data_IF_573039053624
#
_entry.id   IF_573039053624
#
_cell.length_a   1.000
_cell.length_b   1.000
_cell.length_c   1.000
_cell.angle_alpha   90.00
_cell.angle_beta   90.00
_cell.angle_gamma   90.00
#
_symmetry.space_group_name_H-M   'P 1'
#
loop_
_entity.id
_entity.type
_entity.pdbx_description
1 polymer ?
#
# COMPACT_ATOMS: atom_id res chain seq x y z
N UNK A 1 -23.11 -13.76 -19.46
CA UNK A 1 -21.62 -14.52 -18.67
C UNK A 1 -20.98 -14.66 -19.63
N UNK A 2 -20.12 -13.74 -19.96
CA UNK A 2 -18.94 -13.66 -20.89
C UNK A 2 -17.86 -14.38 -19.77
N UNK A 3 -17.55 -15.57 -19.69
CA UNK A 3 -16.05 -15.91 -19.20
C UNK A 3 -14.94 -15.55 -19.54
N UNK A 4 -14.75 -14.46 -20.08
CA UNK A 4 -13.48 -13.36 -20.45
C UNK A 4 -12.71 -12.51 -19.41
N UNK A 5 -11.68 -13.04 -19.17
CA UNK A 5 -11.09 -12.18 -18.55
C UNK A 5 -10.81 -10.62 -19.10
N UNK A 6 -11.15 -10.11 -18.30
CA UNK A 6 -11.39 -8.06 -18.70
C UNK A 6 -10.49 -7.75 -19.20
N UNK A 7 -10.01 -6.35 -19.98
CA UNK A 7 -8.47 -6.14 -20.37
C UNK A 7 -8.44 -5.53 -18.74
N UNK A 8 -8.85 -4.59 -18.13
CA UNK A 8 -8.43 -4.30 -16.84
C UNK A 8 -7.67 -5.29 -15.94
N UNK A 9 -8.69 -6.07 -15.79
CA UNK A 9 -7.99 -7.70 -15.03
C UNK A 9 -7.24 -8.27 -15.54
N UNK A 10 -6.54 -8.17 -17.02
CA UNK A 10 -5.17 -8.78 -17.20
C UNK A 10 -4.17 -7.86 -16.97
N UNK A 11 -4.25 -6.21 -17.07
CA UNK A 11 -3.71 -5.11 -16.72
C UNK A 11 -3.20 -5.33 -14.83
N UNK A 12 -3.97 -5.70 -14.75
CA UNK A 12 -4.04 -5.46 -13.18
C UNK A 12 -2.96 -6.53 -12.63
N UNK A 13 -3.32 -7.72 -13.57
CA UNK A 13 -2.65 -9.00 -12.93
C UNK A 13 -0.71 -8.95 -13.63
N UNK A 14 -0.85 -7.74 -14.45
CA UNK A 14 0.55 -7.74 -15.21
C UNK A 14 0.97 -6.98 -14.40
N UNK A 15 -0.15 -5.64 -13.48
CA UNK A 15 0.77 -4.76 -12.99
C UNK A 15 1.20 -5.65 -11.52
N UNK A 16 0.97 -6.41 -10.87
CA UNK A 16 1.26 -7.09 -9.93
C UNK A 16 2.35 -7.59 -10.25
N UNK A 17 2.44 -8.70 -11.73
CA UNK A 17 3.78 -9.08 -11.78
C UNK A 17 4.87 -8.18 -12.07
N UNK A 18 4.69 -6.64 -12.65
CA UNK A 18 5.57 -5.98 -12.29
C UNK A 18 6.52 -5.57 -11.59
N UNK A 19 4.76 -4.87 -10.36
CA UNK A 19 5.70 -4.55 -9.31
C UNK A 19 6.53 -5.42 -8.48
N UNK A 20 6.18 -6.64 -8.57
CA UNK A 20 6.74 -7.89 -7.89
C UNK A 20 8.91 -8.17 -8.75
N UNK A 21 8.82 -7.99 -10.02
CA UNK A 21 9.71 -7.77 -10.44
C UNK A 21 10.45 -6.85 -10.48
N UNK A 22 9.75 -5.40 -10.19
CA UNK A 22 10.44 -4.38 -9.57
C UNK A 22 10.46 -3.22 -10.52
N UNK A 23 9.86 -3.54 -12.21
CA UNK A 23 9.52 -2.69 -12.67
C UNK A 23 8.41 -1.51 -12.79
N UNK A 24 8.56 -1.05 -11.70
CA UNK A 24 7.34 0.00 -10.97
C UNK A 24 6.75 1.10 -11.85
N UNK A 25 7.52 1.85 -12.86
CA UNK A 25 7.17 2.80 -14.01
C UNK A 25 6.18 2.31 -15.22
N UNK A 26 6.65 0.58 -15.65
CA UNK A 26 5.28 -0.40 -16.71
C UNK A 26 4.16 -0.88 -15.55
N UNK A 27 4.74 -0.98 -14.34
CA UNK A 27 3.32 -1.04 -13.43
C UNK A 27 2.18 0.22 -13.08
N UNK A 28 2.89 1.18 -13.00
CA UNK A 28 2.36 2.41 -13.22
C UNK A 28 1.53 2.80 -14.32
N UNK A 29 2.08 2.52 -15.35
CA UNK A 29 1.91 3.00 -16.73
C UNK A 29 0.34 2.27 -16.90
N UNK A 30 0.50 0.06 -16.53
CA UNK A 30 -0.69 -0.60 -16.76
C UNK A 30 -2.23 -0.12 -15.99
N UNK A 31 -1.35 0.25 -14.34
CA UNK A 31 -2.76 1.21 -13.64
C UNK A 31 -3.18 2.29 -13.79
N UNK A 32 -2.49 3.33 -14.71
CA UNK A 32 -3.18 4.25 -15.25
C UNK A 32 -4.11 4.30 -16.30
N UNK A 33 -3.83 2.99 -17.41
CA UNK A 33 -4.85 2.63 -18.35
C UNK A 33 -5.96 2.20 -17.65
N UNK A 34 -5.94 1.65 -16.35
CA UNK A 34 -7.11 1.19 -15.39
C UNK A 34 -8.10 2.30 -15.10
N UNK A 35 -7.09 3.74 -14.44
CA UNK A 35 -7.16 4.54 -13.73
C UNK A 35 -8.55 5.76 -15.00
N UNK A 36 -7.61 5.76 -16.18
CA UNK A 36 -9.03 6.07 -17.31
C UNK A 36 -9.90 5.99 -17.79
N UNK A 37 -10.14 5.09 -17.38
CA UNK A 37 -11.60 4.63 -17.31
C UNK A 37 -13.00 4.49 -15.96
N UNK A 38 -11.75 3.97 -14.93
CA UNK A 38 -12.24 3.79 -13.75
C UNK A 38 -11.72 4.60 -12.87
N UNK A 39 -11.19 5.64 -12.50
CA UNK A 39 -10.83 6.79 -11.97
C UNK A 39 -11.16 6.48 -10.38
N UNK A 40 -11.84 5.67 -9.82
CA UNK A 40 -11.98 5.40 -8.62
C UNK A 40 -11.59 4.17 -8.06
N UNK A 41 -11.25 3.42 -9.08
CA UNK A 41 -10.75 1.63 -8.78
C UNK A 41 -9.81 1.79 -7.85
N UNK A 42 -9.88 1.40 -6.47
CA UNK A 42 -9.82 1.32 -5.40
C UNK A 42 -7.86 0.97 -5.34
N UNK A 43 -9.01 -0.46 -5.99
CA UNK A 43 -7.38 -1.81 -5.91
C UNK A 43 -6.12 -1.01 -6.58
N UNK A 44 -6.96 -0.60 -7.99
CA UNK A 44 -5.44 0.10 -8.92
C UNK A 44 -4.78 1.37 -8.38
N UNK A 45 -5.83 2.30 -7.72
CA UNK A 45 -5.32 3.69 -6.74
C UNK A 45 -4.37 2.93 -5.53
N UNK A 46 -4.35 1.77 -5.20
CA UNK A 46 -3.43 1.36 -3.98
C UNK A 46 -2.21 0.47 -4.43
N UNK A 47 -2.37 0.00 -5.68
CA UNK A 47 -0.83 -0.66 -6.19
C UNK A 47 -0.63 0.23 -6.77
N UNK A 48 -0.73 1.80 -7.38
CA UNK A 48 -0.19 2.72 -8.06
C UNK A 48 0.67 3.42 -6.99
N UNK A 49 -0.26 3.74 -5.59
CA UNK A 49 0.16 4.07 -4.96
C UNK A 49 1.43 3.22 -3.93
N UNK A 50 1.46 2.27 -4.01
CA UNK A 50 2.55 1.05 -3.50
C UNK A 50 4.13 1.34 -4.67
N UNK A 51 3.59 0.99 -5.75
CA UNK A 51 4.07 1.06 -6.89
C UNK A 51 5.49 2.84 -6.75
N UNK A 52 4.48 3.70 -6.29
CA UNK A 52 5.29 4.77 -6.89
C UNK A 52 6.52 4.67 -5.01
N UNK A 53 5.80 4.35 -3.97
CA UNK A 53 6.39 3.88 -2.44
C UNK A 53 7.53 3.47 -3.18
N UNK A 54 7.19 1.94 -3.57
CA UNK A 54 8.77 0.91 -4.34
C UNK A 54 9.71 1.52 -5.11
N UNK A 55 9.44 2.90 -5.92
CA UNK A 55 10.19 3.27 -6.59
C UNK A 55 10.73 4.37 -5.96
N UNK A 56 10.16 5.26 -4.71
CA UNK A 56 11.03 5.63 -4.15
C UNK A 56 10.50 7.50 -3.93
N UNK A 57 9.16 7.82 -4.99
CA UNK A 57 8.26 8.71 -4.66
C UNK A 57 7.16 8.51 -3.72
N UNK A 58 7.68 8.43 -2.83
CA UNK A 58 7.01 8.19 -1.32
C UNK A 58 5.37 9.46 -1.33
N UNK A 59 5.85 10.51 -1.61
CA UNK A 59 4.85 11.46 -1.47
C UNK A 59 3.58 11.31 -2.66
N UNK A 60 4.11 10.88 -3.68
CA UNK A 60 2.91 10.29 -4.96
C UNK A 60 2.07 9.07 -4.17
N UNK A 61 3.12 8.26 -3.76
CA UNK A 61 2.68 6.91 -3.27
C UNK A 61 1.82 7.43 -2.28
N UNK A 62 2.07 7.96 -0.78
CA UNK A 62 0.62 8.16 -0.40
C UNK A 62 -0.60 8.80 -0.60
N UNK A 63 -0.08 9.92 -1.26
CA UNK A 63 -1.76 10.63 -1.82
C UNK A 63 -2.63 9.86 -2.64
N UNK A 64 -1.85 8.24 -3.92
CA UNK A 64 -2.46 8.01 -4.08
C UNK A 64 -3.13 6.99 -3.22
N UNK A 65 -2.61 6.20 -1.79
CA UNK A 65 -3.47 5.70 -1.10
C UNK A 65 -4.38 6.14 -0.17
N UNK A 66 -3.79 7.89 0.03
CA UNK A 66 -4.98 8.59 0.21
C UNK A 66 -6.63 8.66 -0.34
N UNK A 67 -5.83 8.86 -1.04
CA UNK A 67 -7.36 8.67 -2.63
C UNK A 67 -8.30 7.44 -2.65
N UNK A 68 -7.35 5.91 -2.23
CA UNK A 68 -7.65 4.87 -2.06
C UNK A 68 -8.31 4.62 -1.03
N UNK A 69 -7.63 4.91 -0.10
CA UNK A 69 -9.05 5.16 1.46
C UNK A 69 -10.29 6.22 1.78
N UNK A 70 -10.48 7.17 0.55
CA UNK A 70 -11.20 8.06 0.28
C UNK A 70 -12.34 7.76 0.04
N UNK A 71 -12.15 6.51 -0.90
CA UNK A 71 -13.20 5.55 -2.12
C UNK A 71 -13.72 4.63 -0.84
N UNK A 72 -12.87 3.59 -0.41
CA UNK A 72 -13.52 3.19 1.12
C UNK A 72 -12.57 3.27 2.42
N UNK A 73 -12.72 4.59 3.12
CA UNK A 73 -12.48 4.55 4.26
C UNK A 73 -12.07 3.58 5.12
N UNK A 74 -12.50 1.91 5.30
CA UNK A 74 -12.55 1.23 5.59
C UNK A 74 -11.68 -0.21 4.76
N UNK A 75 -11.37 -0.15 3.85
CA UNK A 75 -10.18 -1.37 3.08
C UNK A 75 -9.50 -2.08 3.98
N UNK A 76 -9.36 -3.16 4.58
CA UNK A 76 -8.47 -3.80 5.40
C UNK A 76 -7.05 -3.95 4.00
N UNK A 77 -7.69 -3.99 3.03
CA UNK A 77 -6.10 -4.39 2.13
C UNK A 77 -5.35 -2.88 2.03
N UNK A 78 -5.89 -2.01 1.51
CA UNK A 78 -5.54 -0.62 1.55
C UNK A 78 -5.21 0.05 2.78
N UNK A 79 -5.23 -0.07 3.93
CA UNK A 79 -5.17 0.33 5.15
C UNK A 79 -3.23 -0.83 5.51
N UNK A 80 -3.75 -2.13 5.05
CA UNK A 80 -2.38 -2.62 4.89
C UNK A 80 -0.82 -2.57 4.18
N UNK A 81 -1.55 -1.98 3.22
CA UNK A 81 -0.81 -1.46 1.78
C UNK A 81 -0.30 -0.13 2.09
N UNK A 82 -1.11 0.65 2.69
CA UNK A 82 -0.21 1.66 3.16
C UNK A 82 0.60 1.83 4.10
N UNK A 83 0.15 1.12 5.46
CA UNK A 83 1.38 0.70 6.42
C UNK A 83 2.42 0.14 5.94
N UNK A 84 2.11 -1.07 5.39
CA UNK A 84 3.21 -1.36 4.56
C UNK A 84 4.64 -0.65 3.56
N UNK A 85 4.04 0.40 2.65
CA UNK A 85 4.49 1.69 2.27
C UNK A 85 4.85 3.01 2.73
N UNK A 86 4.17 3.16 4.02
CA UNK A 86 5.17 3.95 5.07
C UNK A 86 6.26 3.58 5.48
N UNK A 87 6.31 1.96 5.82
CA UNK A 87 7.17 1.86 6.97
C UNK A 87 8.22 2.12 5.51
N UNK A 88 8.56 0.83 4.47
CA UNK A 88 9.42 1.56 3.43
C UNK A 88 9.88 3.05 2.73
N UNK A 89 8.76 3.67 3.00
CA UNK A 89 9.59 4.77 3.17
C UNK A 89 9.99 5.39 4.35
N UNK A 90 10.48 4.96 5.41
CA UNK A 90 11.23 5.64 6.49
C UNK A 90 10.38 6.46 7.22
N UNK A 91 8.62 5.63 7.07
CA UNK A 91 7.63 6.78 8.07
C UNK A 91 7.07 5.83 8.97
N UNK A 92 7.54 5.67 10.22
CA UNK A 92 6.51 4.29 10.95
C UNK A 92 6.08 4.88 11.68
N UNK A 93 6.00 6.26 12.43
CA UNK A 93 5.04 6.99 12.69
C UNK A 93 3.55 7.20 12.25
N UNK A 94 3.72 7.58 10.79
CA UNK A 94 2.66 7.02 10.07
C UNK A 94 1.84 5.73 9.95
N UNK A 95 2.75 4.57 9.58
CA UNK A 95 2.84 3.76 9.45
C UNK A 95 2.04 3.06 10.73
N UNK A 96 2.87 3.51 12.35
CA UNK A 96 1.65 2.74 13.30
C UNK A 96 0.08 3.44 13.28
N UNK A 97 0.21 5.02 12.92
CA UNK A 97 -1.13 5.31 12.73
C UNK A 97 -1.93 5.11 12.13
N UNK A 98 -1.80 4.35 10.82
CA UNK A 98 -2.34 3.82 9.74
C UNK A 98 -3.11 2.47 10.48
N UNK A 99 -2.10 1.64 11.25
CA UNK A 99 -2.40 0.16 11.72
C UNK A 99 -3.23 0.73 12.53
N UNK A 100 -3.42 1.39 13.78
CA UNK A 100 -4.10 1.72 14.93
C UNK A 100 -5.48 1.96 14.14
N UNK A 101 -5.67 2.64 13.10
CA UNK A 101 -6.69 2.93 12.28
C UNK A 101 -7.35 1.60 11.81
N UNK A 102 -6.37 0.47 11.44
CA UNK A 102 -6.74 -0.58 11.15
C UNK A 102 -7.28 -1.65 12.12
N UNK A 103 -6.89 -1.38 13.34
CA UNK A 103 -7.48 -2.28 14.16
C UNK A 103 -8.72 -1.69 15.24
N UNK A 104 -8.42 -0.64 15.08
CA UNK A 104 -10.02 -0.10 15.48
C UNK A 104 -11.40 -0.61 14.34
N UNK A 105 -11.44 -0.88 13.15
CA UNK A 105 -12.21 -1.41 12.32
C UNK A 105 -12.39 -2.57 12.44
N UNK A 106 -11.01 -3.51 12.91
CA UNK A 106 -10.74 -4.54 12.71
C UNK A 106 -10.41 -5.57 13.93
N UNK A 107 -11.12 -5.03 15.46
CA UNK A 107 -10.38 -5.31 16.84
C UNK A 107 -9.49 -6.68 16.45
N UNK A 108 -10.34 -7.65 15.84
CA UNK A 108 -10.33 -9.13 16.19
C UNK A 108 -9.70 -9.91 15.16
N UNK A 109 -8.68 -9.18 14.10
CA UNK A 109 -7.63 -8.94 13.29
C UNK A 109 -6.34 -9.54 14.58
N UNK A 110 -5.99 -10.22 15.01
CA UNK A 110 -4.58 -10.90 15.60
C UNK A 110 -3.27 -10.28 14.49
N UNK A 111 -3.88 -10.67 13.01
CA UNK A 111 -2.87 -10.11 12.50
C UNK A 111 -2.09 -8.46 12.07
N UNK A 112 -3.31 -7.69 12.36
CA UNK A 112 -2.99 -6.27 12.71
C UNK A 112 -2.11 -6.23 13.58
N UNK A 113 -2.38 -6.50 14.98
CA UNK A 113 -2.11 -6.34 16.32
C UNK A 113 -0.18 -7.12 15.92
N UNK A 114 -0.17 -8.27 15.73
CA UNK A 114 1.37 -8.70 15.36
C UNK A 114 1.96 -7.52 14.06
N UNK A 115 1.10 -7.28 12.75
CA UNK A 115 2.47 -6.66 12.00
C UNK A 115 2.27 -5.22 13.19
N UNK A 116 1.46 -4.62 13.85
CA UNK A 116 2.10 -2.99 14.52
C UNK A 116 3.48 -3.44 15.49
N UNK A 117 2.86 -4.58 16.34
CA UNK A 117 4.13 -5.42 17.38
C UNK A 117 5.52 -4.83 16.27
N UNK A 118 6.02 -6.18 15.49
CA UNK A 118 7.19 -6.22 14.54
C UNK A 118 7.71 -5.03 14.49
N UNK A 119 6.60 -3.91 13.51
CA UNK A 119 7.01 -2.49 13.51
C UNK A 119 7.63 -1.49 14.19
N UNK A 120 6.87 -1.50 15.52
CA UNK A 120 7.70 -1.24 16.72
C UNK A 120 8.53 -1.64 17.18
N UNK A 121 8.61 -2.95 16.66
CA UNK A 121 9.99 -3.82 17.44
C UNK A 121 11.80 -3.41 16.73
N UNK A 122 11.14 -2.80 15.22
CA UNK A 122 12.18 -2.50 14.29
C UNK A 122 12.28 -0.96 14.46
N UNK A 123 11.68 -0.15 14.75
CA UNK A 123 11.77 0.87 15.02
C UNK A 123 12.77 1.18 16.42
N UNK A 124 12.43 0.88 17.42
CA UNK A 124 13.21 0.46 18.37
C UNK A 124 14.33 -0.21 19.12
N UNK A 125 15.12 -0.86 18.22
CA UNK A 125 15.95 -1.27 17.44
C UNK A 125 16.96 -0.10 16.75
N UNK A 126 16.16 0.62 15.90
CA UNK A 126 16.87 1.60 15.26
C UNK A 126 17.38 2.61 16.11
N UNK A 127 16.69 2.82 17.12
CA UNK A 127 17.19 4.00 17.86
C UNK A 127 17.43 3.98 19.30
N UNK A 128 17.82 2.68 19.65
CA UNK A 128 18.96 1.87 20.19
C UNK A 128 20.07 2.07 19.67
N UNK A 129 20.40 1.57 18.48
CA UNK A 129 21.58 1.44 17.47
C UNK A 129 22.26 3.11 17.85
N UNK A 130 21.09 4.33 17.89
CA UNK A 130 21.99 5.82 17.77
C UNK A 130 22.08 6.34 19.17
N UNK A 131 22.62 5.39 20.07
CA UNK A 131 22.52 6.26 21.48
C UNK A 131 23.93 6.11 21.56
N UNK A 132 24.96 5.10 20.78
CA UNK A 132 26.25 4.45 21.20
C UNK A 132 27.06 5.05 20.21
N UNK A 133 27.22 6.19 19.48
CA UNK A 133 27.94 6.46 18.80
C UNK A 133 28.53 8.10 19.27
#
# INVERSE_FOLDING_TARGET
>A
MDSSVTYEQLLMRRSDVLIADGQYEDAISCLDEILKEHPDDEHALSMKGLAYCLMGDSEKGIECLEEALEIDPFSKEVLIIFADACLRSSMPEKSLGILDRAISFYPDDDGLVMLKEVIIMVRDKNRSNLCFN
#
